data_IF_662128018539
#
_entry.id   IF_662128018539
#
_cell.length_a   1.000
_cell.length_b   1.000
_cell.length_c   1.000
_cell.angle_alpha   90.00
_cell.angle_beta   90.00
_cell.angle_gamma   90.00
#
_symmetry.space_group_name_H-M   'P 1'
#
loop_
_entity.id
_entity.type
_entity.pdbx_description
1 polymer ?
#
# COMPACT_ATOMS: atom_id res chain seq x y z
N UNK A 1 15.34 -1.86 -22.26
CA UNK A 1 15.69 -3.68 -21.25
C UNK A 1 14.93 -3.73 -19.96
N UNK A 2 13.61 -3.48 -19.36
CA UNK A 2 13.26 -2.96 -18.26
C UNK A 2 12.05 -3.74 -17.91
N UNK A 3 11.74 -4.65 -18.19
CA UNK A 3 10.29 -5.38 -18.11
C UNK A 3 10.54 -6.56 -16.45
N UNK A 4 11.35 -6.76 -16.26
CA UNK A 4 11.92 -7.68 -15.14
C UNK A 4 12.45 -7.67 -13.73
N UNK A 5 11.83 -5.71 -12.81
CA UNK A 5 12.22 -5.30 -11.83
C UNK A 5 11.14 -6.07 -10.86
N UNK A 6 10.05 -5.91 -11.14
CA UNK A 6 8.67 -6.44 -9.83
C UNK A 6 8.21 -8.01 -10.08
N UNK A 7 8.11 -8.21 -9.28
CA UNK A 7 7.55 -9.62 -9.33
C UNK A 7 6.55 -9.93 -10.06
N UNK A 8 6.36 -10.75 -10.33
CA UNK A 8 4.72 -11.36 -10.80
C UNK A 8 3.23 -10.99 -10.34
N UNK A 9 3.56 -10.71 -8.92
CA UNK A 9 2.66 -10.72 -7.58
C UNK A 9 2.44 -9.05 -7.53
N UNK A 10 3.38 -8.38 -7.72
CA UNK A 10 3.14 -6.97 -7.52
C UNK A 10 2.73 -6.36 -9.23
N UNK A 11 2.97 -6.91 -10.33
CA UNK A 11 2.88 -6.73 -11.59
C UNK A 11 0.97 -6.56 -11.24
N UNK A 12 0.98 -7.74 -11.05
CA UNK A 12 -0.58 -8.71 -11.20
C UNK A 12 -1.65 -7.23 -10.08
N UNK A 13 -0.89 -6.73 -9.31
CA UNK A 13 -1.77 -5.86 -8.04
C UNK A 13 -1.65 -4.60 -9.30
N UNK A 14 -0.39 -3.90 -10.21
CA UNK A 14 -0.57 -3.14 -10.53
C UNK A 14 -1.55 -3.35 -11.70
N UNK A 15 -1.58 -4.45 -12.27
CA UNK A 15 -2.60 -4.57 -13.49
C UNK A 15 -4.42 -4.83 -13.55
N UNK A 16 -4.56 -5.04 -12.04
CA UNK A 16 -5.68 -5.05 -11.64
C UNK A 16 -6.38 -3.00 -11.26
N UNK A 17 -5.41 -2.58 -10.77
CA UNK A 17 -5.53 -1.16 -11.01
C UNK A 17 -6.49 -0.62 -9.54
N UNK A 18 -6.48 0.42 -9.90
CA UNK A 18 -7.35 1.21 -8.53
C UNK A 18 -8.62 0.97 -8.75
N UNK A 19 -9.65 1.14 -7.85
CA UNK A 19 -11.18 2.19 -8.05
C UNK A 19 -11.39 2.64 -6.90
N UNK A 20 -12.13 3.27 -6.84
CA UNK A 20 -13.55 3.48 -6.05
C UNK A 20 -14.21 2.21 -4.62
N UNK A 21 -14.38 2.43 -3.71
CA UNK A 21 -15.32 1.59 -3.34
C UNK A 21 -16.76 2.49 -3.14
N UNK A 22 -17.65 1.78 -2.78
CA UNK A 22 -19.12 2.52 -2.61
C UNK A 22 -18.79 3.50 -1.30
N UNK A 23 -17.42 3.56 -0.32
CA UNK A 23 -17.96 4.47 0.80
C UNK A 23 -17.17 5.96 -0.16
N UNK A 24 -16.29 5.89 -1.01
CA UNK A 24 -15.63 6.64 -1.67
C UNK A 24 -14.23 6.68 -1.35
N UNK A 25 -13.43 5.81 -0.47
CA UNK A 25 -12.39 5.26 -0.46
C UNK A 25 -11.60 4.45 -1.97
N UNK A 26 -10.69 5.13 -2.11
CA UNK A 26 -9.67 4.54 -3.01
C UNK A 26 -8.64 3.69 -3.11
N UNK A 27 -9.19 2.62 -3.42
CA UNK A 27 -8.12 1.25 -3.18
C UNK A 27 -7.85 0.46 -4.10
N UNK A 28 -6.27 -0.65 -3.79
CA UNK A 28 -6.38 -0.99 -4.41
C UNK A 28 -6.74 -3.05 -5.31
N UNK A 29 -7.65 -2.93 -6.43
CA UNK A 29 -8.14 -3.75 -6.46
C UNK A 29 -8.18 -5.24 -6.21
N UNK A 30 -6.66 -5.06 -6.02
CA UNK A 30 -6.26 -6.77 -5.66
C UNK A 30 -6.17 -7.24 -4.48
N UNK A 31 -6.25 -6.02 -3.80
CA UNK A 31 -5.94 -6.55 -2.13
C UNK A 31 -7.91 -6.21 -1.18
N UNK A 32 -8.62 -6.08 -2.02
CA UNK A 32 -10.12 -6.01 -1.18
C UNK A 32 -10.12 -7.28 -1.37
N UNK A 33 -11.07 -7.77 -0.39
CA UNK A 33 -10.99 -9.29 -0.12
C UNK A 33 -12.61 -9.33 -1.11
N UNK A 34 -12.77 -9.71 -2.22
CA UNK A 34 -13.49 -10.32 -3.17
C UNK A 34 -13.89 -11.77 -3.10
N UNK A 35 -14.47 -12.37 -2.15
CA UNK A 35 -15.33 -12.85 -1.96
C UNK A 35 -16.49 -12.75 -2.83
N UNK A 36 -16.32 -14.32 -3.94
CA UNK A 36 -17.46 -14.16 -5.30
C UNK A 36 -18.76 -13.91 -4.65
N UNK A 37 -19.14 -14.42 -3.62
CA UNK A 37 -20.35 -13.71 -2.64
C UNK A 37 -20.87 -12.42 -2.50
N UNK A 38 -19.78 -11.40 -2.67
CA UNK A 38 -20.20 -10.24 -1.71
C UNK A 38 -20.73 -9.13 -3.10
N UNK A 39 -20.79 -9.61 -4.58
CA UNK A 39 -21.41 -9.07 -5.90
C UNK A 39 -23.24 -8.96 -5.65
N UNK A 40 -23.70 -10.30 -5.05
CA UNK A 40 -25.34 -10.16 -5.05
C UNK A 40 -25.54 -9.53 -3.37
N UNK A 41 -24.95 -8.86 -2.77
CA UNK A 41 -25.43 -8.19 -1.56
C UNK A 41 -24.81 -6.61 -1.36
N UNK A 42 -24.03 -6.10 -2.11
CA UNK A 42 -23.36 -4.66 -2.03
C UNK A 42 -24.53 -3.59 -2.52
N UNK A 43 -25.75 -3.94 -3.19
CA UNK A 43 -26.74 -2.55 -3.16
C UNK A 43 -27.30 -2.42 -1.87
N UNK A 44 -27.13 -3.84 -0.97
CA UNK A 44 -27.17 -3.49 0.26
C UNK A 44 -26.86 -2.84 1.55
N UNK A 45 -25.07 -2.87 1.18
CA UNK A 45 -24.24 -2.30 2.31
C UNK A 45 -23.52 -0.56 2.15
N UNK A 46 -24.62 0.14 1.90
CA UNK A 46 -23.95 1.18 1.62
C UNK A 46 -23.79 1.37 2.92
N UNK A 47 -24.62 1.37 4.07
CA UNK A 47 -24.52 1.85 5.37
C UNK A 47 -22.86 0.99 6.23
N UNK A 48 -23.09 -0.03 5.52
CA UNK A 48 -21.63 -0.92 6.57
C UNK A 48 -20.32 -0.45 6.08
N UNK A 49 -20.20 0.17 4.86
CA UNK A 49 -19.26 0.64 4.50
C UNK A 49 -18.25 1.73 4.76
N UNK A 50 -19.77 3.15 5.39
CA UNK A 50 -19.63 3.97 5.86
C UNK A 50 -19.13 3.71 7.48
N UNK A 51 -19.75 2.80 8.24
CA UNK A 51 -19.98 2.35 9.07
C UNK A 51 -18.38 1.87 9.71
N UNK A 52 -18.00 0.73 8.36
CA UNK A 52 -16.74 0.85 8.66
C UNK A 52 -15.58 1.61 8.73
N UNK A 53 -15.42 3.13 7.87
CA UNK A 53 -14.62 3.80 7.61
C UNK A 53 -14.90 4.82 9.05
N UNK A 54 -16.23 4.96 9.84
CA UNK A 54 -15.89 5.21 10.79
C UNK A 54 -15.55 4.70 12.37
N UNK A 55 -15.03 2.86 11.93
CA UNK A 55 -14.49 2.15 12.85
C UNK A 55 -12.94 2.04 12.92
N UNK A 56 -12.71 2.82 11.72
CA UNK A 56 -11.06 2.71 11.13
C UNK A 56 -10.69 4.66 11.61
N UNK A 57 -11.61 4.92 12.02
CA UNK A 57 -11.61 6.55 12.32
C UNK A 57 -11.19 7.73 11.24
N UNK A 58 -11.46 6.69 9.81
CA UNK A 58 -12.26 7.98 8.51
C UNK A 58 -11.76 7.06 7.17
N UNK A 59 -11.67 7.18 6.20
CA UNK A 59 -11.54 6.90 5.25
C UNK A 59 -10.04 6.63 4.99
N UNK A 60 -9.13 7.76 4.92
CA UNK A 60 -7.85 7.84 5.04
C UNK A 60 -7.12 6.34 5.71
N UNK A 61 -7.71 6.12 7.06
CA UNK A 61 -7.23 4.89 8.13
C UNK A 61 -8.28 3.27 7.24
N UNK A 62 -9.16 3.80 6.57
CA UNK A 62 -9.18 2.78 6.29
C UNK A 62 -8.41 2.37 4.53
N UNK A 63 -7.81 3.20 3.85
CA UNK A 63 -7.15 3.36 2.88
C UNK A 63 -5.81 2.83 3.35
N UNK A 64 -5.32 3.11 3.95
CA UNK A 64 -4.02 2.88 5.04
C UNK A 64 -3.76 1.30 5.06
N UNK A 65 -5.03 0.96 5.93
CA UNK A 65 -4.92 -0.52 6.50
C UNK A 65 -5.63 -1.63 5.11
N UNK A 66 -6.12 -1.19 3.91
CA UNK A 66 -6.26 -2.12 3.27
C UNK A 66 -5.78 -1.80 2.17
N UNK A 67 -5.48 -0.95 1.68
CA UNK A 67 -3.59 -0.76 0.72
C UNK A 67 -2.12 -1.20 1.16
N UNK A 68 -2.17 -2.19 2.11
CA UNK A 68 -1.31 -2.89 2.89
C UNK A 68 -0.74 -4.27 1.73
N UNK A 69 0.66 -3.68 1.08
CA UNK A 69 1.21 -4.60 0.06
C UNK A 69 2.35 -5.37 0.68
N UNK A 70 2.68 -6.32 0.93
CA UNK A 70 3.70 -6.79 1.43
C UNK A 70 4.87 -6.84 -0.28
N UNK A 71 6.10 -6.65 0.13
CA UNK A 71 6.99 -6.57 -1.00
C UNK A 71 7.50 -7.88 -0.91
N UNK A 72 7.54 -8.96 -2.01
CA UNK A 72 7.90 -10.02 -1.88
C UNK A 72 9.81 -9.74 -1.86
N UNK A 73 10.22 -11.08 -1.00
CA UNK A 73 11.84 -11.59 -0.62
C UNK A 73 12.06 -12.20 -1.68
N UNK A 74 11.49 -13.08 -2.00
CA UNK A 74 12.16 -14.03 -3.10
C UNK A 74 13.24 -13.12 -4.18
N UNK A 75 14.27 -13.80 -4.56
CA UNK A 75 15.64 -14.18 -5.61
C UNK A 75 15.90 -12.49 -4.81
N UNK A 76 15.55 -12.06 -3.41
CA UNK A 76 16.84 -11.04 -2.80
C UNK A 76 17.79 -11.58 -2.58
N UNK A 77 18.81 -11.06 -2.30
CA UNK A 77 20.54 -11.77 -1.94
C UNK A 77 20.39 -11.68 -0.28
N UNK A 78 20.81 -12.83 0.22
CA UNK A 78 20.70 -12.54 1.95
C UNK A 78 21.60 -12.04 2.66
N UNK A 79 22.64 -11.11 2.51
CA UNK A 79 23.48 -10.53 3.22
C UNK A 79 22.67 -9.36 2.98
N UNK A 80 22.98 -8.41 4.65
CA UNK A 80 21.72 -7.78 4.93
C UNK A 80 21.76 -5.88 4.02
N UNK A 81 23.31 -6.20 3.75
CA UNK A 81 23.12 -4.50 3.08
C UNK A 81 22.49 -4.58 1.82
N UNK A 82 22.55 -5.82 0.92
CA UNK A 82 22.26 -5.48 -0.25
C UNK A 82 21.11 -6.32 -0.62
N UNK A 83 20.45 -6.83 0.65
CA UNK A 83 18.75 -7.35 0.67
C UNK A 83 18.09 -6.25 1.10
N UNK A 84 18.50 -5.25 2.10
CA UNK A 84 18.09 -4.00 2.69
C UNK A 84 18.19 -3.12 1.10
N UNK A 85 18.85 -3.01 0.71
CA UNK A 85 18.58 -1.67 -0.54
C UNK A 85 18.03 -2.59 -1.95
N UNK A 86 18.60 -4.14 -2.14
CA UNK A 86 17.20 -4.64 -2.89
C UNK A 86 16.01 -4.71 -3.04
N UNK A 87 15.79 -4.68 -1.28
CA UNK A 87 13.89 -4.35 -1.28
C UNK A 87 13.41 -3.31 -1.01
N UNK A 88 14.51 -2.36 -0.74
CA UNK A 88 13.78 -0.95 -1.01
C UNK A 88 13.99 -0.32 -2.22
N UNK A 89 14.90 -1.11 -3.43
CA UNK A 89 14.37 -0.35 -5.32
C UNK A 89 12.93 -1.04 -4.96
N UNK A 90 12.98 -2.26 -4.77
CA UNK A 90 11.67 -3.12 -5.52
C UNK A 90 10.58 -2.64 -4.71
N UNK A 91 10.78 -1.68 -3.56
CA UNK A 91 9.65 -1.22 -3.40
C UNK A 91 9.30 0.13 -4.19
N UNK A 92 10.31 0.97 -4.28
CA UNK A 92 10.26 2.29 -4.46
C UNK A 92 9.92 2.09 -6.50
N UNK A 93 9.95 1.21 -6.81
CA UNK A 93 9.49 0.85 -8.42
C UNK A 93 8.66 0.75 -8.23
N UNK A 94 7.87 -0.57 -7.63
CA UNK A 94 6.19 -0.87 -7.55
C UNK A 94 5.32 0.74 -6.75
N UNK A 95 5.93 1.53 -6.13
CA UNK A 95 5.51 2.69 -5.56
C UNK A 95 4.98 3.32 -7.12
N UNK A 96 6.08 3.71 -7.73
CA UNK A 96 6.02 4.55 -8.84
C UNK A 96 5.41 3.77 -9.62
N UNK A 97 5.23 2.29 -10.13
CA UNK A 97 4.15 2.30 -11.09
C UNK A 97 2.92 1.98 -10.51
N UNK A 98 2.67 2.49 -9.26
CA UNK A 98 1.72 2.35 -8.67
C UNK A 98 0.78 3.41 -8.45
N UNK A 99 1.81 4.40 -8.25
CA UNK A 99 1.55 5.92 -9.01
C UNK A 99 0.88 6.26 -10.56
N UNK A 100 1.74 5.91 -11.09
CA UNK A 100 1.47 5.82 -12.60
C UNK A 100 0.39 5.20 -13.23
N UNK A 101 -0.39 4.08 -12.50
CA UNK A 101 -1.64 3.01 -12.66
C UNK A 101 -2.71 3.96 -12.01
N UNK A 102 -2.30 4.75 -11.03
CA UNK A 102 -3.37 5.54 -10.31
C UNK A 102 -3.44 6.98 -11.05
N UNK A 103 -2.48 7.21 -12.27
CA UNK A 103 -2.78 8.90 -12.57
C UNK A 103 -4.00 8.95 -13.57
N UNK A 104 -4.70 8.47 -14.06
CA UNK A 104 -6.13 8.41 -14.23
C UNK A 104 -7.08 9.66 -13.50
N UNK A 105 -7.06 8.99 -12.20
CA UNK A 105 -7.76 9.63 -11.27
C UNK A 105 -7.59 10.83 -10.63
N UNK A 106 -8.17 11.66 -10.40
CA UNK A 106 -8.30 12.98 -10.07
C UNK A 106 -7.56 13.18 -8.27
N UNK A 107 -8.07 12.28 -7.89
CA UNK A 107 -7.15 12.02 -6.30
C UNK A 107 -6.03 11.21 -5.93
N UNK A 108 -5.56 10.76 -7.60
CA UNK A 108 -3.87 10.62 -7.31
C UNK A 108 -3.18 11.82 -6.90
N UNK A 109 -3.27 12.71 -6.96
CA UNK A 109 -2.43 14.04 -6.74
C UNK A 109 -2.21 14.18 -5.30
N UNK A 110 -3.11 13.56 -4.59
CA UNK A 110 -3.36 13.37 -3.11
C UNK A 110 -2.54 12.15 -2.15
N UNK A 111 -1.80 11.35 -3.19
CA UNK A 111 -1.81 9.56 -2.69
C UNK A 111 -0.18 9.75 -2.30
N UNK A 112 -0.65 9.06 -1.25
CA UNK A 112 0.48 9.03 -0.68
C UNK A 112 0.97 7.58 -0.20
N UNK A 113 2.34 7.57 -0.53
CA UNK A 113 3.03 5.85 -0.24
C UNK A 113 4.05 5.73 0.81
N UNK A 114 3.73 4.85 2.02
CA UNK A 114 4.92 4.79 2.75
C UNK A 114 5.38 3.21 2.97
N UNK A 115 6.40 3.32 2.87
CA UNK A 115 7.50 1.93 2.80
C UNK A 115 7.97 1.73 4.22
N UNK A 116 7.97 0.54 4.60
CA UNK A 116 8.59 -0.03 6.03
C UNK A 116 8.97 -1.03 5.81
N UNK A 117 10.36 -1.02 6.20
CA UNK A 117 11.58 -2.03 5.70
C UNK A 117 12.29 -2.50 6.99
N UNK A 118 12.25 -3.48 7.78
CA UNK A 118 12.64 -4.01 8.92
C UNK A 118 14.32 -4.12 8.43
N UNK A 119 14.64 -3.57 9.67
CA UNK A 119 16.09 -3.39 9.60
C UNK A 119 16.75 -3.47 10.64
N UNK A 120 16.42 -4.20 11.75
CA UNK A 120 16.44 -4.87 13.12
C UNK A 120 17.72 -6.34 12.81
N UNK A 121 17.91 -6.56 14.03
CA UNK A 121 18.81 -8.28 13.64
C UNK A 121 17.48 -9.07 13.34
N UNK A 122 16.10 -9.26 13.18
CA UNK A 122 15.17 -9.93 12.91
C UNK A 122 14.90 -9.32 11.46
N UNK A 123 15.38 -8.57 10.69
CA UNK A 123 14.99 -7.90 9.61
C UNK A 123 14.15 -8.94 8.51
N UNK A 124 14.94 -9.98 8.30
CA UNK A 124 14.01 -10.75 7.90
C UNK A 124 12.72 -11.00 8.34
N UNK A 125 12.24 -10.79 9.65
CA UNK A 125 10.53 -11.67 10.12
C UNK A 125 10.15 -10.35 10.12
N UNK A 126 9.93 -9.01 10.18
CA UNK A 126 9.91 -8.18 10.14
C UNK A 126 9.20 -8.05 8.51
N UNK A 127 9.34 -8.46 7.17
CA UNK A 127 9.36 -8.03 6.32
C UNK A 127 9.21 -6.31 5.97
N UNK A 128 9.12 -6.23 4.55
CA UNK A 128 8.87 -5.04 3.62
C UNK A 128 7.76 -4.53 3.54
N UNK A 129 6.91 -3.41 3.62
CA UNK A 129 5.25 -3.61 2.97
C UNK A 129 4.95 -1.66 3.06
N UNK A 130 4.09 -1.97 1.62
CA UNK A 130 3.87 -0.34 0.74
C UNK A 130 2.34 -0.09 1.35
N UNK A 131 2.23 0.55 1.81
CA UNK A 131 1.08 1.29 2.09
C UNK A 131 0.44 2.84 1.50
N UNK A 132 -0.92 2.58 1.72
CA UNK A 132 -1.12 3.84 0.38
C UNK A 132 -2.48 4.63 0.84
N UNK A 133 -2.60 5.40 0.74
CA UNK A 133 -3.65 6.28 1.65
C UNK A 133 -4.08 8.00 0.78
N UNK A 134 -4.77 8.37 0.29
CA UNK A 134 -5.19 9.38 0.04
C UNK A 134 -5.29 10.66 1.50
N UNK A 135 -4.79 11.78 0.92
CA UNK A 135 -4.44 13.18 2.17
C UNK A 135 -5.81 13.49 2.51
N UNK A 136 -6.81 13.42 1.48
CA UNK A 136 -8.33 13.55 1.56
C UNK A 136 -8.95 13.98 3.12
N UNK A 137 -8.76 12.83 3.74
CA UNK A 137 -9.00 12.71 5.73
C UNK A 137 -7.78 13.16 6.64
N UNK A 138 -6.29 13.68 6.13
CA UNK A 138 -5.67 14.01 7.16
C UNK A 138 -4.61 13.05 7.05
N UNK A 139 -3.24 13.28 6.72
CA UNK A 139 -1.67 12.32 7.00
C UNK A 139 -1.94 11.88 8.69
N UNK A 140 -1.89 10.63 8.47
CA UNK A 140 -1.72 10.36 10.03
C UNK A 140 -0.60 11.02 10.31
N UNK A 141 -0.41 11.68 11.30
CA UNK A 141 0.26 12.15 12.49
C UNK A 141 1.61 11.55 13.06
N UNK A 142 1.30 10.03 12.62
CA UNK A 142 2.40 9.42 13.76
C UNK A 142 3.45 9.19 12.95
N UNK A 143 3.69 9.79 11.40
CA UNK A 143 4.42 9.90 10.34
C UNK A 143 5.55 11.12 10.27
N UNK A 144 5.08 11.91 11.23
CA UNK A 144 6.08 13.16 11.31
C UNK A 144 6.99 12.95 12.21
N UNK A 145 7.09 12.17 13.07
CA UNK A 145 7.97 11.58 14.02
C UNK A 145 8.74 10.34 13.50
N UNK A 146 9.40 10.37 12.45
CA UNK A 146 10.11 9.21 11.86
C UNK A 146 11.23 8.44 12.63
N UNK A 147 11.44 9.33 13.83
CA UNK A 147 12.79 9.11 14.43
C UNK A 147 11.84 7.88 15.75
N UNK A 148 10.91 7.80 15.91
CA UNK A 148 10.47 6.49 16.88
C UNK A 148 10.36 5.32 16.55
N UNK A 149 10.62 4.89 15.31
CA UNK A 149 10.80 3.99 14.34
C UNK A 149 12.10 3.19 14.77
N UNK A 150 12.84 2.72 15.80
CA UNK A 150 13.80 1.92 16.01
C UNK A 150 14.35 0.51 15.15
N UNK A 151 13.28 0.21 14.72
CA UNK A 151 13.50 -1.11 13.90
C UNK A 151 12.96 -1.41 12.69
N UNK A 152 12.34 -0.14 12.08
CA UNK A 152 11.89 -0.31 10.97
C UNK A 152 12.87 1.22 10.01
N UNK A 153 12.91 0.88 8.74
CA UNK A 153 13.48 2.41 8.43
C UNK A 153 11.97 2.72 7.31
N UNK A 154 11.43 3.69 7.38
CA UNK A 154 10.54 4.00 6.50
C UNK A 154 10.88 5.31 5.98
N UNK A 155 10.27 5.32 4.75
CA UNK A 155 10.02 6.20 3.85
C UNK A 155 8.68 6.63 3.51
N UNK A 156 8.16 7.85 3.20
CA UNK A 156 7.04 8.87 2.59
C UNK A 156 7.05 9.19 1.13
N UNK A 157 6.63 8.76 0.43
CA UNK A 157 6.19 9.43 -0.60
C UNK A 157 5.24 9.75 -1.38
N UNK A 158 5.04 10.70 -1.76
CA UNK A 158 3.82 11.53 -2.21
C UNK A 158 4.05 12.14 -3.71
N UNK A 159 2.69 11.57 -4.30
CA UNK A 159 2.64 12.11 -6.26
C UNK A 159 1.64 13.97 -5.64
#
# INVERSE_FOLDING_TARGET
>A
MQDDVLPDELRTIIRKGWYFTPAGAFVLEALEPRSMLAKTFLTKHFRRNRELASHWGGVADYEYHTNDVKIPESGLPSDKERFLSAVAIRALCFIEEAFRSAARFEVSNGLTAVVSVGVGDNYLSHGTTVKFFTRRAGRPDWYEDLERFKIEAIAVLTR
#
